data_IF_677352718416
#
_entry.id   IF_677352718416
#
_cell.length_a   1.000
_cell.length_b   1.000
_cell.length_c   1.000
_cell.angle_alpha   90.00
_cell.angle_beta   90.00
_cell.angle_gamma   90.00
#
_symmetry.space_group_name_H-M   'P 1'
#
loop_
_entity.id
_entity.type
_entity.pdbx_description
1 polymer ?
#
# COMPACT_ATOMS: atom_id res chain seq x y z
N UNK A 1 38.55 -9.30 2.55
CA UNK A 1 37.21 -9.68 1.79
C UNK A 1 35.92 -9.10 2.55
N UNK A 2 35.78 -7.68 2.05
CA UNK A 2 34.44 -7.33 2.08
C UNK A 2 33.51 -7.92 1.55
N UNK A 3 32.14 -8.30 2.58
CA UNK A 3 31.21 -9.20 2.50
C UNK A 3 29.86 -7.80 2.57
N UNK A 4 29.39 -7.47 1.00
CA UNK A 4 28.44 -7.20 0.70
C UNK A 4 27.09 -7.96 1.44
N UNK A 5 26.27 -7.32 2.27
CA UNK A 5 25.50 -7.78 2.87
C UNK A 5 24.62 -6.85 1.97
N UNK A 6 23.88 -8.24 1.46
CA UNK A 6 22.27 -7.30 0.16
C UNK A 6 21.36 -7.44 1.10
N UNK A 7 20.65 -6.41 1.34
CA UNK A 7 19.43 -6.58 1.99
C UNK A 7 18.72 -7.15 0.93
N UNK A 8 18.51 -8.48 1.23
CA UNK A 8 17.22 -9.39 0.82
C UNK A 8 16.20 -8.44 0.22
N UNK A 9 15.92 -7.91 -0.76
CA UNK A 9 14.03 -7.91 -0.81
C UNK A 9 13.43 -8.95 -0.27
N UNK A 10 12.69 -8.92 0.34
CA UNK A 10 11.71 -10.05 0.92
C UNK A 10 10.92 -9.79 -0.65
N UNK A 11 10.60 -11.36 -1.01
CA UNK A 11 9.96 -12.24 -2.43
C UNK A 11 8.78 -11.45 -1.31
N UNK A 12 7.91 -10.91 -2.26
CA UNK A 12 5.87 -10.35 -2.08
C UNK A 12 5.80 -12.12 -1.58
N UNK A 13 5.28 -12.43 -0.82
CA UNK A 13 4.59 -13.88 -0.77
C UNK A 13 3.52 -13.77 -0.99
N UNK A 14 2.77 -14.78 -2.40
CA UNK A 14 2.22 -15.00 -3.31
C UNK A 14 0.73 -14.93 -2.07
N UNK A 15 -0.26 -14.18 -2.52
CA UNK A 15 -1.52 -13.82 -1.46
C UNK A 15 -2.88 -14.62 -2.21
N UNK A 16 -3.99 -14.85 -1.35
CA UNK A 16 -4.78 -15.04 -2.00
C UNK A 16 -6.27 -14.08 -1.51
N UNK A 17 -7.04 -13.68 -2.53
CA UNK A 17 -7.96 -12.85 -2.15
C UNK A 17 -9.36 -13.71 -1.05
N UNK A 18 -9.68 -13.11 -0.49
CA UNK A 18 -11.04 -13.61 0.20
C UNK A 18 -12.29 -12.61 0.29
N UNK A 19 -13.44 -12.71 0.69
CA UNK A 19 -14.63 -11.73 0.75
C UNK A 19 -15.06 -12.41 2.33
N UNK A 20 -15.16 -11.20 3.60
CA UNK A 20 -15.82 -11.86 4.62
C UNK A 20 -16.49 -10.93 4.47
N UNK A 21 -17.09 -9.80 3.82
CA UNK A 21 -18.14 -9.43 3.78
C UNK A 21 -19.36 -9.87 3.26
N UNK A 22 -20.52 -9.09 2.78
CA UNK A 22 -21.59 -9.50 2.19
C UNK A 22 -21.41 -9.65 0.80
N UNK A 23 -22.23 -9.81 -0.20
CA UNK A 23 -22.35 -9.77 -1.65
C UNK A 23 -22.44 -8.36 -1.80
N UNK A 24 -23.41 -7.67 -1.53
CA UNK A 24 -23.83 -6.05 -1.97
C UNK A 24 -22.37 -5.31 -1.13
N UNK A 25 -21.77 -5.45 -0.25
CA UNK A 25 -20.66 -4.59 0.43
C UNK A 25 -19.51 -5.69 0.69
N UNK A 26 -18.87 -6.39 -0.61
CA UNK A 26 -17.52 -6.78 -0.67
C UNK A 26 -16.41 -6.32 0.38
N UNK A 27 -16.19 -7.35 1.43
CA UNK A 27 -14.82 -6.75 2.45
C UNK A 27 -13.69 -7.78 2.11
N UNK A 28 -12.93 -7.55 0.84
CA UNK A 28 -11.88 -8.30 1.04
C UNK A 28 -10.88 -8.47 1.57
N UNK A 29 -10.02 -9.74 1.76
CA UNK A 29 -9.18 -9.46 2.68
C UNK A 29 -7.82 -10.66 2.13
N UNK A 30 -6.56 -10.43 2.22
CA UNK A 30 -5.47 -11.04 1.92
C UNK A 30 -5.10 -12.18 2.37
N UNK A 31 -5.00 -13.34 1.75
CA UNK A 31 -3.92 -14.45 3.59
C UNK A 31 -3.26 -15.30 2.73
N UNK A 32 -1.84 -15.36 3.09
CA UNK A 32 -1.07 -15.98 2.39
C UNK A 32 -1.61 -17.70 1.52
N UNK A 33 -0.68 -17.69 0.59
CA UNK A 33 -1.18 -18.68 -0.18
C UNK A 33 -0.64 -20.35 0.57
N UNK A 34 0.33 -19.71 1.48
CA UNK A 34 1.62 -20.90 1.92
C UNK A 34 0.46 -21.17 2.99
N UNK A 35 -0.29 -21.08 3.71
CA UNK A 35 -1.19 -21.08 4.95
C UNK A 35 -2.04 -22.60 4.19
N UNK A 36 -2.02 -23.21 5.69
CA UNK A 36 -2.88 -24.95 5.02
C UNK A 36 -4.16 -24.21 5.09
N UNK A 37 -5.64 -25.20 4.70
CA UNK A 37 -6.96 -24.79 4.18
C UNK A 37 -6.83 -24.81 6.30
N UNK A 38 -6.83 -24.99 7.15
CA UNK A 38 -7.37 -25.11 7.84
C UNK A 38 -7.09 -24.16 9.27
N UNK A 39 -5.97 -23.81 8.95
CA UNK A 39 -5.93 -21.97 9.33
C UNK A 39 -6.21 -21.11 8.90
N UNK A 40 -6.05 -21.13 7.05
CA UNK A 40 -7.36 -19.97 6.20
C UNK A 40 -8.83 -20.23 6.76
N UNK A 41 -9.30 -21.34 7.18
CA UNK A 41 -10.36 -21.12 7.76
C UNK A 41 -11.02 -20.13 9.09
N UNK A 42 -9.75 -20.66 10.22
CA UNK A 42 -9.45 -19.93 11.15
C UNK A 42 -9.35 -18.80 11.59
N UNK A 43 -8.74 -18.21 10.61
CA UNK A 43 -8.22 -16.89 10.62
C UNK A 43 -9.42 -16.52 9.63
N UNK A 44 -10.32 -16.83 8.22
CA UNK A 44 -11.21 -16.15 7.95
C UNK A 44 -12.43 -16.06 8.96
N UNK A 45 -13.05 -16.87 9.54
CA UNK A 45 -13.90 -17.07 10.26
C UNK A 45 -13.50 -16.35 11.64
N UNK A 46 -12.24 -15.98 12.21
CA UNK A 46 -11.92 -14.85 13.40
C UNK A 46 -12.28 -13.64 12.56
N UNK A 47 -11.75 -13.53 11.23
CA UNK A 47 -12.00 -12.05 10.36
C UNK A 47 -13.67 -11.59 10.82
N UNK A 48 -14.55 -12.67 10.21
CA UNK A 48 -15.59 -12.95 10.04
C UNK A 48 -16.81 -12.08 11.08
N UNK A 49 -16.07 -12.73 12.28
CA UNK A 49 -16.64 -12.02 13.74
C UNK A 49 -16.39 -10.31 14.02
N UNK A 50 -14.74 -10.15 13.30
CA UNK A 50 -14.74 -8.53 13.58
C UNK A 50 -14.59 -7.54 12.17
N UNK A 51 -15.55 -7.94 11.46
CA UNK A 51 -16.19 -7.28 9.73
C UNK A 51 -16.12 -5.94 10.15
N UNK A 52 -16.77 -5.14 11.49
CA UNK A 52 -17.09 -3.93 11.83
C UNK A 52 -16.22 -3.37 12.60
N UNK A 53 -15.03 -3.73 12.76
CA UNK A 53 -13.93 -2.98 13.17
C UNK A 53 -12.63 -3.04 12.61
N UNK A 54 -12.31 -3.58 11.51
CA UNK A 54 -11.73 -3.14 10.32
C UNK A 54 -11.97 -2.02 9.94
N UNK A 55 -10.96 -1.02 9.25
CA UNK A 55 -11.34 -0.06 8.21
C UNK A 55 -10.58 -0.78 6.81
N UNK A 56 -11.40 -0.56 5.87
CA UNK A 56 -11.86 -0.56 4.46
C UNK A 56 -10.77 0.18 3.48
N UNK A 57 -11.78 1.72 3.99
CA UNK A 57 -11.64 2.54 3.30
C UNK A 57 -10.66 3.77 4.30
N UNK A 58 -10.67 5.00 4.26
CA UNK A 58 -10.04 6.25 5.42
C UNK A 58 -11.31 6.44 5.74
N UNK A 59 -12.75 6.44 5.01
CA UNK A 59 -14.10 6.62 6.07
C UNK A 59 -14.36 6.02 6.85
N UNK A 60 -13.72 4.76 6.93
CA UNK A 60 -13.99 3.36 8.27
C UNK A 60 -13.36 4.22 9.35
N UNK A 61 -12.35 5.15 9.51
CA UNK A 61 -11.79 5.47 10.31
C UNK A 61 -11.59 7.01 11.01
N UNK A 62 -13.21 6.53 11.46
CA UNK A 62 -14.25 7.82 12.23
C UNK A 62 -13.13 8.39 13.37
N UNK A 63 -12.50 7.95 14.20
CA UNK A 63 -12.12 8.38 15.10
C UNK A 63 -10.93 8.84 15.06
N UNK A 64 -10.68 8.63 13.92
CA UNK A 64 -9.06 9.73 13.71
C UNK A 64 -9.63 10.94 13.17
N UNK A 65 -8.89 11.96 13.47
CA UNK A 65 -8.76 13.11 12.28
C UNK A 65 -8.11 13.10 11.37
N UNK A 66 -8.11 13.55 10.22
CA UNK A 66 -6.94 13.96 8.92
C UNK A 66 -6.21 14.53 9.03
N UNK A 67 -6.17 15.21 10.29
CA UNK A 67 -4.77 16.01 10.97
C UNK A 67 -3.99 15.22 11.69
N UNK A 68 -4.67 13.91 11.88
CA UNK A 68 -3.71 13.21 13.19
C UNK A 68 -3.12 11.95 12.15
N UNK A 69 -3.73 11.49 11.26
CA UNK A 69 -3.35 10.54 10.04
C UNK A 69 -2.97 10.78 8.69
N UNK A 70 -2.74 12.20 8.85
CA UNK A 70 -1.88 12.57 7.42
C UNK A 70 -0.91 13.16 7.95
N UNK A 71 0.74 12.81 6.65
CA UNK A 71 1.73 13.47 7.28
C UNK A 71 1.90 14.83 6.79
N UNK A 72 2.21 16.10 7.60
CA UNK A 72 2.08 17.65 7.17
C UNK A 72 3.52 17.42 6.97
N UNK A 73 4.16 17.53 5.44
CA UNK A 73 5.34 18.95 5.77
C UNK A 73 5.06 20.20 6.22
N UNK A 74 5.58 20.49 7.21
CA UNK A 74 5.39 21.73 7.89
C UNK A 74 6.44 23.24 6.82
N UNK A 75 5.85 24.26 6.31
CA UNK A 75 6.00 24.98 5.44
C UNK A 75 6.24 25.75 6.70
N UNK A 76 7.42 27.09 5.52
CA UNK A 76 7.49 28.43 6.86
C UNK A 76 5.96 29.35 6.18
N UNK A 77 5.66 30.23 7.21
CA UNK A 77 4.63 31.10 6.81
C UNK A 77 5.14 32.41 5.74
N UNK A 78 4.22 32.21 4.62
CA UNK A 78 3.92 33.81 3.72
C UNK A 78 4.95 32.74 2.81
N UNK A 79 5.44 31.41 2.74
CA UNK A 79 6.12 31.06 1.69
C UNK A 79 5.03 30.50 0.55
N UNK A 80 5.40 31.59 -1.10
CA UNK A 80 4.49 31.08 -2.30
C UNK A 80 4.76 29.88 -2.94
N UNK A 81 4.14 28.41 -3.32
CA UNK A 81 4.38 28.17 -4.16
C UNK A 81 5.49 28.23 -5.28
N UNK A 82 6.52 27.63 -5.48
CA UNK A 82 7.49 27.76 -6.67
C UNK A 82 7.51 26.52 -7.26
N UNK A 83 6.92 26.46 -9.03
CA UNK A 83 7.28 25.61 -9.89
C UNK A 83 8.53 25.98 -10.37
N UNK A 84 9.64 24.71 -9.90
CA UNK A 84 10.95 24.27 -10.79
C UNK A 84 10.69 24.16 -12.37
N UNK A 85 11.32 24.85 -13.14
CA UNK A 85 11.53 24.22 -14.43
C UNK A 85 12.07 23.04 -14.86
N UNK A 86 11.13 22.20 -15.50
CA UNK A 86 12.04 20.94 -15.30
C UNK A 86 12.88 20.50 -15.96
N UNK A 87 14.43 19.84 -15.56
CA UNK A 87 15.72 19.61 -16.15
C UNK A 87 15.11 18.69 -17.33
N UNK A 88 16.19 18.58 -18.47
CA UNK A 88 16.02 17.82 -19.41
C UNK A 88 16.98 16.92 -19.29
N UNK A 89 16.70 15.66 -19.47
CA UNK A 89 17.03 14.32 -18.75
C UNK A 89 17.71 13.86 -20.35
N UNK A 90 18.79 12.88 -20.30
CA UNK A 90 19.28 12.15 -21.25
C UNK A 90 17.95 11.26 -22.18
N UNK A 91 18.49 11.89 -23.21
CA UNK A 91 17.54 10.89 -24.41
C UNK A 91 17.75 9.26 -24.25
N UNK A 92 18.66 9.31 -23.98
CA UNK A 92 19.24 7.84 -24.28
C UNK A 92 18.76 6.92 -23.10
N UNK A 93 18.52 7.58 -21.97
CA UNK A 93 17.18 6.97 -20.59
C UNK A 93 16.09 7.19 -20.84
N UNK A 94 15.50 8.06 -21.68
CA UNK A 94 14.09 8.33 -21.79
C UNK A 94 13.15 6.92 -21.63
N UNK A 95 13.37 6.47 -22.75
CA UNK A 95 11.95 4.77 -22.18
C UNK A 95 12.75 4.13 -21.23
N UNK A 96 13.66 4.22 -20.37
CA UNK A 96 13.52 3.27 -19.10
C UNK A 96 12.70 4.23 -18.12
N UNK A 97 12.92 5.68 -18.32
CA UNK A 97 12.25 6.50 -17.08
C UNK A 97 11.01 6.60 -17.54
N UNK A 98 10.57 6.26 -18.64
CA UNK A 98 8.76 6.38 -19.24
C UNK A 98 8.40 5.01 -17.94
N UNK A 99 9.26 3.79 -18.66
CA UNK A 99 8.81 2.10 -18.20
C UNK A 99 8.88 1.93 -16.80
N UNK A 100 9.29 2.89 -16.18
CA UNK A 100 9.62 3.51 -14.14
C UNK A 100 8.43 3.96 -14.03
N UNK A 101 7.97 4.98 -14.83
CA UNK A 101 6.80 6.12 -13.98
C UNK A 101 5.53 4.99 -14.32
N UNK A 102 5.52 4.28 -15.51
CA UNK A 102 4.46 3.42 -15.81
C UNK A 102 4.29 2.46 -14.61
N UNK A 103 5.27 1.77 -14.00
CA UNK A 103 5.43 0.89 -12.74
C UNK A 103 5.11 1.79 -11.76
N UNK A 104 5.13 2.59 -11.50
CA UNK A 104 4.77 3.38 -10.25
C UNK A 104 3.51 3.89 -10.25
N UNK A 105 2.72 3.86 -11.48
CA UNK A 105 1.21 4.29 -11.49
C UNK A 105 0.81 3.18 -11.48
N UNK A 106 1.22 2.04 -11.58
CA UNK A 106 0.40 0.55 -11.78
C UNK A 106 -0.06 0.36 -10.50
#
# INVERSE_FOLDING_TARGET
>A
MKSKVSLGARKSAETKKFNIGSLDDPKMVNTGKCCSQEEKKKVVNMLKRYVDVLAYSYDDLKDFHPKEMQHFIPLKPGIKPFKKKQRQYNLKIADTIFQEIQNLLK
#
